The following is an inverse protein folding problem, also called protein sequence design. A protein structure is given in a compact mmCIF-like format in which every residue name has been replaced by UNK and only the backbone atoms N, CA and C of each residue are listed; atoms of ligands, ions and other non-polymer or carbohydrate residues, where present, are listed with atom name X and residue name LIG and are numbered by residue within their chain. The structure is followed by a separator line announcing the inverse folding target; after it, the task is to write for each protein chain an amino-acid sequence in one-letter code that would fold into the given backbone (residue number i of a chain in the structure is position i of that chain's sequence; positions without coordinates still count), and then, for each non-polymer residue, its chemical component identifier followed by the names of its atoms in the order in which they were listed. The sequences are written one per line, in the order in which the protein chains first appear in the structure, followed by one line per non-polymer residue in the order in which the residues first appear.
data_IF_884011330235
#
_entry.id   IF_884011330235
#
_cell.length_a   1.000
_cell.length_b   1.000
_cell.length_c   1.000
_cell.angle_alpha   90.00
_cell.angle_beta   90.00
_cell.angle_gamma   90.00
#
_symmetry.space_group_name_H-M   'P 1'
#
loop_
_entity.id
_entity.type
_entity.pdbx_description
1 polymer ?
#
# COMPACT_ATOMS: atom_id res chain seq x y z
N UNK A 1 -6.70 -30.66 38.44
CA UNK A 1 -7.40 -29.79 38.07
C UNK A 1 -5.98 -29.05 37.45
N UNK A 2 -5.48 -29.00 36.38
CA UNK A 2 -4.56 -28.50 35.47
C UNK A 2 -5.08 -27.53 34.67
N UNK A 3 -5.55 -25.80 35.10
CA UNK A 3 -5.56 -24.92 34.04
C UNK A 3 -3.98 -24.37 34.39
N UNK A 4 -3.45 -24.73 32.96
CA UNK A 4 -2.24 -24.54 32.59
C UNK A 4 -2.51 -23.66 31.45
N UNK A 5 -2.39 -21.89 31.58
CA UNK A 5 -2.31 -21.43 30.33
C UNK A 5 -1.99 -21.80 29.01
N UNK A 6 -3.32 -21.57 28.36
CA UNK A 6 -3.48 -21.16 27.07
C UNK A 6 -3.40 -19.31 26.88
N UNK A 7 -2.01 -18.73 27.10
CA UNK A 7 -2.39 -17.67 26.73
C UNK A 7 -3.10 -17.25 25.53
N UNK A 8 -4.01 -16.93 25.22
CA UNK A 8 -4.25 -16.18 23.89
C UNK A 8 -3.14 -15.86 22.81
N UNK A 9 -2.65 -16.54 21.75
CA UNK A 9 -1.89 -15.79 21.09
C UNK A 9 -2.07 -14.70 20.42
N UNK A 10 -1.18 -13.53 21.48
CA UNK A 10 -0.68 -12.09 20.87
C UNK A 10 -0.04 -12.08 19.54
N UNK A 11 -0.64 -13.12 18.70
CA UNK A 11 -0.49 -12.53 16.88
C UNK A 11 -1.17 -11.61 16.83
N UNK A 12 0.15 -9.91 16.79
CA UNK A 12 -1.11 -9.45 16.67
C UNK A 12 -1.51 -8.90 15.32
N UNK A 13 -2.65 -8.49 15.22
CA UNK A 13 -3.77 -9.09 14.05
C UNK A 13 -3.32 -7.56 13.45
N UNK A 14 -2.84 -8.31 12.14
CA UNK A 14 -2.80 -7.23 11.05
C UNK A 14 -3.91 -6.59 10.57
N UNK A 15 -3.83 -5.26 10.33
CA UNK A 15 -4.83 -4.18 10.50
C UNK A 15 -5.27 -4.69 8.32
N UNK A 16 -6.53 -4.75 8.41
CA UNK A 16 -6.86 -4.44 7.29
C UNK A 16 -6.07 -3.72 6.32
N UNK A 17 -5.71 -3.15 6.47
CA UNK A 17 -4.83 -1.89 5.72
C UNK A 17 -3.75 -2.75 5.44
N UNK A 18 -3.01 -3.42 6.38
CA UNK A 18 -1.66 -4.32 6.24
C UNK A 18 -2.19 -5.54 5.36
N UNK A 19 -2.98 -6.67 5.46
CA UNK A 19 -3.09 -7.30 4.97
C UNK A 19 -4.02 -6.99 3.25
N UNK A 20 -4.48 -6.05 3.22
CA UNK A 20 -4.79 -5.40 1.56
C UNK A 20 -3.25 -4.89 0.97
N UNK A 21 -2.77 -4.29 1.96
CA UNK A 21 -1.49 -4.04 0.94
C UNK A 21 -0.21 -5.70 0.80
N UNK A 22 -0.61 -6.28 2.00
CA UNK A 22 0.50 -7.38 1.57
C UNK A 22 -0.26 -8.79 0.26
N UNK A 23 -1.94 -8.46 -0.04
CA UNK A 23 -2.03 -9.16 -1.07
C UNK A 23 -1.92 -8.65 -2.28
N UNK A 24 -1.69 -7.19 -2.26
CA UNK A 24 -1.09 -6.48 -3.23
C UNK A 24 0.35 -6.09 -3.88
N UNK A 25 1.13 -6.36 -3.06
CA UNK A 25 2.57 -6.60 -3.04
C UNK A 25 2.66 -8.19 -3.79
N UNK A 26 2.27 -9.00 -3.33
CA UNK A 26 2.07 -10.84 -3.89
C UNK A 26 1.71 -10.55 -5.30
N UNK A 27 0.49 -10.21 -5.55
CA UNK A 27 -0.01 -10.05 -6.93
C UNK A 27 0.91 -8.80 -7.64
N UNK A 28 2.01 -7.88 -7.10
CA UNK A 28 3.00 -7.69 -7.71
C UNK A 28 4.37 -7.96 -8.21
N UNK A 29 4.66 -9.43 -7.26
CA UNK A 29 5.57 -9.86 -7.64
C UNK A 29 4.87 -10.97 -8.32
N UNK A 30 4.00 -11.49 -8.74
CA UNK A 30 3.66 -12.34 -9.31
C UNK A 30 3.69 -11.66 -10.91
N UNK A 31 2.56 -10.57 -11.43
CA UNK A 31 3.42 -10.05 -12.25
C UNK A 31 4.51 -9.93 -12.70
N UNK A 32 5.55 -9.08 -11.93
CA UNK A 32 6.90 -9.08 -12.46
C UNK A 32 7.29 -9.89 -12.80
N UNK A 33 7.28 -11.36 -11.96
CA UNK A 33 7.67 -12.68 -12.39
C UNK A 33 7.37 -13.15 -13.88
N UNK A 34 5.87 -12.52 -13.91
CA UNK A 34 5.85 -13.31 -15.60
C UNK A 34 6.18 -12.16 -16.66
N UNK A 35 7.21 -10.90 -16.20
CA UNK A 35 7.99 -10.39 -17.09
C UNK A 35 7.05 -8.96 -17.51
N UNK A 36 6.29 -8.51 -16.18
CA UNK A 36 5.83 -7.35 -17.15
C UNK A 36 6.56 -6.36 -15.69
N UNK A 37 7.00 -5.24 -16.64
CA UNK A 37 7.92 -3.93 -16.17
C UNK A 37 7.48 -3.18 -15.24
N UNK A 38 7.92 -3.28 -13.78
CA UNK A 38 8.07 -3.08 -12.53
C UNK A 38 7.41 -1.43 -12.10
N UNK A 39 7.82 -0.82 -13.19
CA UNK A 39 7.57 1.12 -13.49
C UNK A 39 6.01 0.93 -14.27
N UNK A 40 5.74 0.01 -15.10
CA UNK A 40 4.58 -0.23 -15.71
C UNK A 40 3.64 -0.77 -14.20
N UNK A 41 3.92 -1.51 -13.44
CA UNK A 41 3.04 -2.40 -12.56
C UNK A 41 2.98 -0.96 -11.42
N UNK A 42 3.77 -0.22 -11.32
CA UNK A 42 3.49 0.95 -10.44
C UNK A 42 2.76 1.99 -10.58
N UNK A 43 2.46 2.34 -12.20
CA UNK A 43 1.73 3.28 -12.64
C UNK A 43 0.40 2.72 -13.11
N UNK A 44 0.14 1.39 -13.23
CA UNK A 44 -0.78 0.68 -13.61
C UNK A 44 -1.74 0.42 -11.79
N UNK A 45 -0.48 0.58 -10.87
CA UNK A 45 -1.16 0.30 -9.12
C UNK A 45 -1.58 2.11 -8.79
N UNK A 46 -1.00 2.71 -9.48
CA UNK A 46 -1.41 3.98 -8.72
C UNK A 46 -2.64 4.60 -9.91
N UNK A 47 -2.80 3.99 -11.04
CA UNK A 47 -4.18 4.36 -11.53
C UNK A 47 -5.52 3.32 -11.15
N UNK A 48 -5.10 2.62 -10.52
CA UNK A 48 -6.14 1.39 -10.17
C UNK A 48 -6.87 1.77 -8.89
N UNK A 49 -5.91 2.55 -7.51
CA UNK A 49 -6.11 3.22 -6.40
C UNK A 49 -6.73 4.74 -6.62
N UNK A 50 -5.61 5.13 -7.58
CA UNK A 50 -6.83 6.50 -7.78
C UNK A 50 -8.40 6.74 -8.44
N UNK A 51 -8.55 5.72 -9.41
CA UNK A 51 -9.86 5.46 -10.22
C UNK A 51 -11.23 4.54 -9.07
N UNK A 52 -10.56 3.69 -7.98
CA UNK A 52 -11.34 3.73 -6.93
C UNK A 52 -11.50 4.93 -6.46
N UNK A 53 -10.77 5.54 -5.88
CA UNK A 53 -10.96 6.99 -4.48
C UNK A 53 -12.04 7.33 -5.28
N UNK A 54 -11.61 8.10 -6.86
CA UNK A 54 -12.67 8.82 -7.56
C UNK A 54 -14.23 8.09 -7.91
N UNK A 55 -14.42 6.64 -7.97
CA UNK A 55 -15.55 6.25 -7.89
C UNK A 55 -16.53 6.10 -6.44
N UNK A 56 -15.49 6.08 -5.31
CA UNK A 56 -16.23 6.12 -3.93
C UNK A 56 -16.10 7.78 -3.51
N UNK A 57 -15.32 8.91 -4.39
CA UNK A 57 -15.59 10.03 -3.54
C UNK A 57 -15.62 11.33 -4.30
N UNK A 58 -15.40 10.94 -5.83
CA UNK A 58 -15.43 12.10 -6.62
C UNK A 58 -14.11 12.94 -7.23
N UNK A 59 -13.70 13.36 -7.85
CA UNK A 59 -13.05 14.01 -8.91
C UNK A 59 -11.91 14.80 -7.85
N UNK A 60 -13.05 15.92 -7.19
CA UNK A 60 -12.41 16.71 -6.38
C UNK A 60 -11.85 17.02 -5.23
N UNK A 61 -12.62 15.87 -4.64
CA UNK A 61 -11.81 15.23 -2.97
C UNK A 61 -10.72 14.26 -3.38
N UNK A 62 -10.40 13.52 -4.18
CA UNK A 62 -9.48 13.33 -4.63
C UNK A 62 -8.07 13.75 -5.54
N UNK A 63 -8.91 15.10 -5.87
CA UNK A 63 -7.74 16.13 -6.53
C UNK A 63 -6.97 16.84 -5.05
N UNK A 64 -7.89 17.08 -4.25
CA UNK A 64 -7.30 17.92 -3.23
C UNK A 64 -6.76 16.88 -2.11
N UNK A 65 -6.76 15.80 -2.22
CA UNK A 65 -5.65 14.70 -1.43
C UNK A 65 -4.63 14.67 -2.12
N UNK A 66 -4.43 14.41 -3.57
CA UNK A 66 -3.54 14.65 -4.34
C UNK A 66 -2.59 15.79 -3.93
N UNK A 67 -3.19 17.03 -4.01
CA UNK A 67 -2.39 18.27 -3.44
C UNK A 67 -0.76 17.84 -2.75
N UNK A 68 -1.16 17.03 -1.83
CA UNK A 68 0.03 17.12 -0.34
C UNK A 68 0.99 15.85 -1.17
N UNK A 69 1.09 15.31 -2.46
CA UNK A 69 1.68 14.17 -2.95
C UNK A 69 3.20 14.48 -3.53
N UNK A 70 3.74 15.29 -3.88
CA UNK A 70 4.50 16.21 -4.31
C UNK A 70 5.80 16.48 -3.46
N UNK A 71 5.15 17.34 -1.89
CA UNK A 71 6.12 17.64 -0.59
C UNK A 71 5.73 16.34 -0.14
N UNK A 72 5.57 15.21 -0.15
CA UNK A 72 5.86 14.17 0.60
C UNK A 72 6.33 13.08 -0.32
N UNK A 73 6.63 13.13 -1.42
CA UNK A 73 7.63 12.75 -2.23
C UNK A 73 8.68 13.48 -2.31
N UNK A 74 8.90 14.78 -2.06
CA UNK A 74 10.19 15.27 -1.61
C UNK A 74 11.22 15.03 -0.74
N UNK A 75 9.88 15.08 0.45
CA UNK A 75 10.35 14.42 2.19
C UNK A 75 10.71 13.43 2.17
N UNK A 76 10.51 12.40 0.89
CA UNK A 76 11.15 11.35 1.12
C UNK A 76 10.19 10.15 1.69
N UNK A 77 9.03 10.55 1.85
CA UNK A 77 7.90 9.89 2.64
C UNK A 77 7.75 8.22 1.68
N UNK A 78 7.80 8.18 0.69
CA UNK A 78 8.38 7.00 -0.37
C UNK A 78 9.33 6.43 -0.36
N UNK A 79 10.21 6.83 0.12
CA UNK A 79 12.01 6.51 -0.60
C UNK A 79 12.34 5.51 0.85
N UNK A 80 12.45 4.09 -0.13
CA UNK A 80 12.80 2.90 1.07
C UNK A 80 14.16 2.96 1.45
N UNK A 81 15.24 3.76 1.26
CA UNK A 81 16.24 4.04 1.79
C UNK A 81 16.77 5.89 1.22
N UNK A 82 16.55 6.38 2.33
CA UNK A 82 16.42 8.08 2.66
C UNK A 82 17.72 8.31 2.07
N UNK A 83 17.69 8.90 0.69
CA UNK A 83 18.43 9.63 -0.07
C UNK A 83 18.54 11.06 0.05
N UNK A 84 19.23 11.13 1.27
CA UNK A 84 19.50 12.72 1.24
C UNK A 84 20.73 13.26 0.04
N UNK A 85 19.61 13.58 -0.89
CA UNK A 85 20.65 14.83 -1.76
C UNK A 85 20.36 15.82 -1.10
#
# INVERSE_FOLDING_TARGET
MLKNALRPRDTGAATEKQLALQFLLDAWEEAAYEGVDRDCIATAAIFAALSELISTYGEEPVAVMCQRLPERVRGGEFSLISTRQ
#
